data_IF_876109059367
#
_entry.id   IF_876109059367
#
_cell.length_a   1.000
_cell.length_b   1.000
_cell.length_c   1.000
_cell.angle_alpha   90.00
_cell.angle_beta   90.00
_cell.angle_gamma   90.00
#
_symmetry.space_group_name_H-M   'P 1'
#
loop_
_entity.id
_entity.type
_entity.pdbx_description
1 polymer ?
#
# COMPACT_ATOMS: atom_id res chain seq x y z
N UNK A 1 -8.88 10.51 5.60
CA UNK A 1 -7.53 9.83 6.02
C UNK A 1 -6.61 11.41 5.78
N UNK A 2 -5.50 11.33 6.72
CA UNK A 2 -4.47 12.52 6.29
C UNK A 2 -3.22 11.67 6.37
N UNK A 3 -1.99 12.09 5.35
CA UNK A 3 -0.89 11.70 5.40
C UNK A 3 0.14 12.94 5.96
N UNK A 4 -0.18 13.69 6.23
CA UNK A 4 0.52 14.73 7.09
C UNK A 4 0.78 14.22 8.42
N UNK A 5 1.89 14.21 8.82
CA UNK A 5 2.78 13.90 9.89
C UNK A 5 2.82 11.92 10.42
N UNK A 6 2.04 11.55 9.42
CA UNK A 6 1.92 10.26 9.17
C UNK A 6 3.34 9.43 8.76
N UNK A 7 3.55 7.80 9.24
CA UNK A 7 4.92 7.01 8.99
C UNK A 7 4.38 6.24 8.40
N UNK A 8 4.74 6.39 6.34
CA UNK A 8 4.16 5.47 5.94
C UNK A 8 5.16 4.45 5.28
N UNK A 9 4.85 3.78 5.04
CA UNK A 9 5.33 1.88 4.26
C UNK A 9 5.05 2.36 2.51
N UNK A 10 5.57 2.61 1.95
CA UNK A 10 5.63 2.97 0.15
C UNK A 10 5.60 1.88 -0.44
N UNK A 11 4.96 0.92 -0.94
CA UNK A 11 4.95 -0.37 -1.13
C UNK A 11 4.57 0.04 -2.73
N UNK A 12 5.46 0.08 -3.77
CA UNK A 12 5.48 0.23 -5.49
C UNK A 12 4.88 -1.14 -6.24
N UNK A 13 4.82 -1.62 -7.49
CA UNK A 13 5.36 -2.52 -8.47
C UNK A 13 5.38 -1.94 -9.79
N UNK A 14 6.75 -2.78 -10.08
CA UNK A 14 7.48 -2.52 -11.02
C UNK A 14 6.08 -2.59 -12.34
N UNK A 15 5.46 -3.13 -12.48
CA UNK A 15 4.12 -2.80 -13.49
C UNK A 15 3.51 -1.87 -13.49
N UNK A 16 3.15 -1.06 -11.91
CA UNK A 16 2.15 -0.21 -11.61
C UNK A 16 3.16 0.78 -11.13
N UNK A 17 2.90 2.10 -10.26
CA UNK A 17 3.43 2.87 -9.90
C UNK A 17 4.54 2.72 -8.70
N UNK A 18 5.86 2.88 -9.28
CA UNK A 18 7.39 2.25 -8.11
C UNK A 18 7.41 3.30 -7.29
N UNK A 19 7.80 2.45 -6.14
CA UNK A 19 8.18 2.82 -4.90
C UNK A 19 8.85 4.30 -4.56
N UNK A 20 9.82 4.85 -5.48
CA UNK A 20 10.31 6.20 -5.38
C UNK A 20 9.38 7.14 -5.86
N UNK A 21 8.53 6.68 -6.51
CA UNK A 21 7.60 7.53 -7.21
C UNK A 21 6.01 7.87 -6.17
N UNK A 22 5.79 6.65 -5.19
CA UNK A 22 5.11 6.91 -4.26
C UNK A 22 6.14 7.88 -3.18
N UNK A 23 7.24 7.17 -2.71
CA UNK A 23 7.91 8.13 -1.32
C UNK A 23 8.12 9.64 -2.21
N UNK A 24 8.45 9.90 -3.24
CA UNK A 24 8.08 11.47 -3.98
C UNK A 24 6.32 11.91 -3.03
N UNK A 25 6.02 11.19 -3.56
CA UNK A 25 4.09 11.57 -3.37
C UNK A 25 3.82 11.78 -2.04
N UNK A 26 4.15 10.85 -1.55
CA UNK A 26 4.11 10.73 0.13
C UNK A 26 4.32 12.17 0.88
N UNK A 27 6.24 12.48 0.69
CA UNK A 27 6.61 13.18 1.05
C UNK A 27 6.14 14.75 0.78
N UNK A 28 5.73 14.92 -0.71
CA UNK A 28 4.73 16.03 -1.13
C UNK A 28 3.67 16.88 0.19
N UNK A 29 3.25 15.79 0.52
CA UNK A 29 1.63 15.69 1.28
C UNK A 29 2.01 15.93 2.82
N UNK A 30 3.34 15.60 3.30
CA UNK A 30 3.62 16.11 4.68
C UNK A 30 4.10 14.72 5.48
N UNK A 31 4.05 13.68 4.88
CA UNK A 31 4.25 12.39 4.87
C UNK A 31 5.46 12.01 4.96
N UNK A 32 6.11 10.97 6.16
CA UNK A 32 6.95 10.26 6.56
C UNK A 32 7.63 8.80 5.79
N UNK A 33 8.08 8.82 4.64
CA UNK A 33 8.34 7.28 4.31
C UNK A 33 9.53 6.64 4.84
N UNK A 34 9.08 6.00 5.89
CA UNK A 34 9.82 5.25 6.74
C UNK A 34 10.10 3.85 6.35
N UNK A 35 9.65 3.49 5.35
CA UNK A 35 9.95 1.91 4.21
C UNK A 35 9.32 2.31 3.37
N UNK A 36 10.02 1.80 2.03
CA UNK A 36 9.93 2.18 0.83
C UNK A 36 10.38 0.51 -0.22
N UNK A 37 9.63 0.09 -0.63
CA UNK A 37 10.25 -1.47 -1.29
C UNK A 37 9.09 -0.99 -3.01
N UNK A 38 9.69 -2.09 -4.12
CA UNK A 38 9.18 -1.88 -5.42
C UNK A 38 9.34 -3.42 -5.38
N UNK A 39 7.71 -3.94 -5.71
CA UNK A 39 7.86 -5.33 -5.75
C UNK A 39 7.60 -5.86 -7.34
N UNK A 40 7.98 -7.07 -7.78
CA UNK A 40 8.36 -7.00 -9.01
C UNK A 40 7.23 -8.68 -9.13
N UNK A 41 6.31 -9.12 -10.08
CA UNK A 41 5.33 -9.74 -10.37
C UNK A 41 6.25 -11.09 -10.38
N UNK A 42 7.10 -10.87 -11.17
CA UNK A 42 7.86 -12.47 -11.61
C UNK A 42 8.62 -12.54 -9.90
N UNK A 43 9.28 -11.87 -9.12
CA UNK A 43 9.66 -12.46 -8.46
C UNK A 43 9.33 -12.89 -7.06
N UNK A 44 8.26 -12.50 -7.08
CA UNK A 44 6.75 -12.99 -6.32
C UNK A 44 6.14 -14.30 -6.41
N UNK A 45 6.06 -15.11 -5.70
CA UNK A 45 5.14 -16.46 -5.80
C UNK A 45 3.79 -16.18 -5.98
N UNK A 46 3.11 -16.49 -7.66
CA UNK A 46 1.72 -16.13 -7.81
C UNK A 46 0.32 -15.91 -7.00
N UNK A 47 -0.03 -15.01 -6.59
CA UNK A 47 -1.02 -15.25 -5.70
C UNK A 47 -0.65 -14.70 -4.04
N UNK A 48 0.73 -14.24 -4.10
CA UNK A 48 1.40 -13.91 -3.19
C UNK A 48 2.18 -12.74 -2.44
N UNK A 49 2.02 -11.90 -1.68
CA UNK A 49 3.24 -10.89 -1.22
C UNK A 49 4.58 -11.55 -1.07
N UNK A 50 5.21 -10.57 -1.75
CA UNK A 50 6.85 -10.75 -1.43
C UNK A 50 7.18 -10.97 0.27
N UNK A 51 8.02 -12.32 0.33
CA UNK A 51 7.92 -12.55 1.62
C UNK A 51 9.02 -11.80 2.11
N UNK A 52 10.26 -10.76 1.51
CA UNK A 52 10.97 -9.78 2.25
C UNK A 52 10.28 -8.81 2.54
N UNK A 53 8.99 -8.63 1.59
CA UNK A 53 8.33 -7.32 1.99
C UNK A 53 7.27 -7.47 2.90
N UNK A 54 6.91 -8.81 3.30
CA UNK A 54 5.93 -8.57 4.82
C UNK A 54 7.27 -8.60 5.99
N UNK A 55 8.50 -8.71 5.84
CA UNK A 55 9.38 -9.04 6.68
C UNK A 55 9.47 -7.82 7.03
N UNK A 56 9.58 -7.00 6.22
CA UNK A 56 10.23 -5.08 6.12
C UNK A 56 8.88 -4.75 7.02
N UNK A 57 7.44 -4.95 6.55
CA UNK A 57 6.16 -4.19 6.98
C UNK A 57 6.16 -4.79 8.08
N UNK A 58 6.64 -5.69 8.82
CA UNK A 58 6.69 -6.26 10.09
C UNK A 58 7.47 -5.65 11.10
N UNK A 59 8.65 -5.29 10.74
CA UNK A 59 9.82 -4.98 11.01
C UNK A 59 9.26 -2.97 10.98
N UNK A 60 8.63 -2.44 10.54
CA UNK A 60 8.15 -1.31 10.00
C UNK A 60 6.74 -0.80 11.65
N UNK A 61 6.28 -2.02 11.35
CA UNK A 61 5.38 -1.93 12.50
C UNK A 61 5.87 -2.09 14.11
N UNK A 62 6.96 -2.82 14.46
CA UNK A 62 7.29 -3.33 15.55
C UNK A 62 8.67 -2.18 15.71
N UNK A 63 9.05 -1.59 14.62
CA UNK A 63 10.11 -0.33 15.12
C UNK A 63 8.75 0.96 15.11
N UNK A 64 7.46 1.50 14.44
CA UNK A 64 7.44 2.32 14.74
C UNK A 64 5.79 2.34 15.41
N UNK A 65 5.94 1.21 15.98
CA UNK A 65 4.29 1.50 16.58
C UNK A 65 2.79 1.00 15.06
N UNK A 66 2.12 0.83 15.50
CA UNK A 66 0.77 0.95 14.59
C UNK A 66 0.06 1.83 14.15
N UNK A 67 0.22 2.57 15.84
CA UNK A 67 -0.74 4.37 15.80
C UNK A 67 -0.56 5.12 14.66
N UNK A 68 0.15 5.28 14.17
CA UNK A 68 0.61 6.38 13.32
C UNK A 68 1.38 5.78 11.72
N UNK A 69 1.14 4.37 12.12
CA UNK A 69 1.46 3.89 10.63
C UNK A 69 0.68 3.65 9.47
N UNK A 70 0.57 4.15 8.77
CA UNK A 70 -0.30 3.63 7.19
C UNK A 70 0.38 2.92 6.18
N UNK A 71 -0.44 2.33 5.48
CA UNK A 71 0.33 1.86 4.26
C UNK A 71 -0.09 2.22 2.86
N UNK A 72 0.64 3.17 1.98
CA UNK A 72 0.97 3.40 0.29
C UNK A 72 0.88 2.24 -0.90
N UNK A 73 0.29 2.23 -1.70
CA UNK A 73 -0.09 0.77 -2.33
C UNK A 73 0.40 1.69 -4.01
N UNK A 74 0.81 1.03 -4.77
CA UNK A 74 1.16 1.20 -6.28
C UNK A 74 1.15 0.28 -6.67
N UNK A 75 0.32 -0.56 -6.47
CA UNK A 75 0.30 -1.95 -7.33
C UNK A 75 -1.09 -1.64 -8.41
N UNK A 76 -0.71 -2.45 -9.75
CA UNK A 76 -0.75 -2.22 -11.14
C UNK A 76 -2.71 -2.48 -11.36
N UNK A 77 -3.12 -3.45 -10.22
CA UNK A 77 -4.59 -3.69 -10.65
C UNK A 77 -5.51 -4.14 -9.08
N UNK A 78 -6.61 -4.35 -9.16
CA UNK A 78 -7.67 -4.65 -8.26
C UNK A 78 -7.01 -5.91 -7.59
N UNK A 79 -6.66 -6.96 -8.72
CA UNK A 79 -6.60 -8.13 -7.75
C UNK A 79 -5.21 -7.92 -6.83
N UNK A 80 -3.99 -7.67 -7.33
CA UNK A 80 -2.87 -7.22 -6.43
C UNK A 80 -3.16 -6.08 -5.73
N UNK A 81 -3.61 -5.40 -5.47
CA UNK A 81 -4.27 -4.56 -4.75
C UNK A 81 -4.56 -5.23 -3.36
N UNK A 82 -5.98 -5.46 -3.76
CA UNK A 82 -6.59 -6.57 -2.43
C UNK A 82 -5.72 -7.58 -1.81
N UNK A 83 -4.63 -7.90 -2.63
CA UNK A 83 -3.96 -9.31 -1.49
C UNK A 83 -2.99 -8.58 -1.00
N UNK A 84 -2.50 -7.36 -0.95
CA UNK A 84 -1.31 -6.77 -0.33
C UNK A 84 -2.23 -6.35 0.44
N UNK A 85 -3.49 -5.87 0.26
CA UNK A 85 -3.92 -4.98 1.46
C UNK A 85 -4.45 -6.59 2.69
N UNK A 86 -5.07 -7.08 2.18
CA UNK A 86 -5.19 -8.53 3.03
C UNK A 86 -4.12 -8.85 3.75
N UNK A 87 -3.39 -9.06 3.33
CA UNK A 87 -2.20 -9.47 3.92
C UNK A 87 -1.42 -8.48 4.73
N UNK A 88 -1.48 -6.96 4.54
CA UNK A 88 -1.09 -6.26 5.73
C UNK A 88 -1.97 -5.47 6.89
N UNK A 89 -3.04 -6.05 6.08
CA UNK A 89 -4.15 -6.26 7.36
C UNK A 89 -4.65 -7.34 8.24
N UNK A 90 -5.11 -8.37 7.82
CA UNK A 90 -5.10 -9.67 8.57
C UNK A 90 -4.45 -10.73 7.92
N UNK A 91 -3.32 -10.52 7.43
CA UNK A 91 -2.14 -11.73 7.61
C UNK A 91 -1.86 -12.73 6.43
N UNK A 92 -0.92 -13.19 5.90
CA UNK A 92 -0.60 -13.71 4.57
C UNK A 92 -1.81 -14.73 4.77
N UNK A 93 -2.27 -14.82 3.59
CA UNK A 93 -3.51 -15.58 3.16
C UNK A 93 -2.98 -16.91 2.77
N UNK A 94 -1.41 -16.89 2.07
CA UNK A 94 -1.03 -18.37 1.79
C UNK A 94 -0.37 -19.03 3.01
N UNK A 95 0.00 -18.54 3.75
CA UNK A 95 0.37 -18.92 5.30
C UNK A 95 1.99 -19.39 5.52
N UNK A 96 2.87 -18.59 4.28
CA UNK A 96 4.30 -18.91 4.17
C UNK A 96 5.14 -18.25 3.97
N UNK A 97 4.47 -16.73 4.86
CA UNK A 97 5.51 -15.93 4.85
C UNK A 97 5.56 -15.35 6.55
N UNK A 98 6.20 -14.12 6.66
CA UNK A 98 6.27 -13.32 8.35
C UNK A 98 5.42 -12.92 8.76
N UNK A 99 4.10 -12.90 7.87
CA UNK A 99 3.14 -12.21 8.52
C UNK A 99 1.67 -13.42 8.14
N UNK A 100 2.07 -14.49 8.44
CA UNK A 100 1.07 -16.10 8.00
C UNK A 100 0.51 -16.24 9.65
N UNK A 101 -0.51 -15.90 10.00
CA UNK A 101 -1.07 -15.77 11.42
C UNK A 101 -0.72 -14.83 11.85
N UNK A 102 -0.28 -13.32 11.12
CA UNK A 102 -0.17 -12.00 11.77
C UNK A 102 -1.05 -11.17 11.27
N UNK A 103 -2.03 -10.31 12.20
CA UNK A 103 -2.62 -9.72 11.36
C UNK A 103 -2.25 -8.33 11.73
N UNK A 104 -1.19 -7.63 10.86
CA UNK A 104 -0.89 -5.64 11.35
C UNK A 104 -2.02 -4.78 11.66
N UNK A 105 -3.10 -5.06 11.08
CA UNK A 105 -4.47 -4.47 11.06
C UNK A 105 -3.85 -3.04 10.76
N UNK A 106 -3.01 -2.94 9.52
CA UNK A 106 -2.45 -1.48 8.89
C UNK A 106 -3.95 -0.84 8.27
N UNK A 107 -3.61 0.61 8.05
CA UNK A 107 -4.82 1.04 6.98
C UNK A 107 -4.03 1.16 5.70
N UNK A 108 -4.82 0.92 4.48
CA UNK A 108 -4.25 0.58 3.53
C UNK A 108 -4.86 1.33 2.52
N UNK A 109 -3.81 2.09 1.86
CA UNK A 109 -4.31 2.71 0.93
C UNK A 109 -3.69 2.32 -0.94
N UNK A 110 -4.48 3.06 -2.11
CA UNK A 110 -3.55 3.05 -3.03
C UNK A 110 -3.35 4.63 -3.45
N UNK A 111 -1.95 4.77 -4.02
CA UNK A 111 -1.61 6.35 -4.18
C UNK A 111 -2.58 7.19 -5.08
N UNK A 112 -3.64 6.53 -6.04
CA UNK A 112 -4.20 6.74 -6.83
C UNK A 112 -6.09 7.00 -6.28
N UNK A 113 -6.02 6.50 -5.13
CA UNK A 113 -7.14 6.82 -4.46
C UNK A 113 -7.83 8.21 -4.51
N UNK A 114 -8.57 9.12 -5.15
CA UNK A 114 -8.93 9.94 -4.74
C UNK A 114 -8.31 10.95 -3.69
N UNK A 115 -9.22 9.93 -2.22
CA UNK A 115 -8.35 10.44 -0.51
C UNK A 115 -7.17 10.71 -0.72
N UNK A 116 -5.90 9.94 -1.55
CA UNK A 116 -4.63 10.46 -0.91
C UNK A 116 -4.59 11.81 -2.49
N UNK A 117 -4.94 11.39 -3.19
CA UNK A 117 -4.49 11.99 -4.49
C UNK A 117 -4.53 13.71 -4.14
N UNK A 118 -6.02 13.65 -3.47
CA UNK A 118 -6.26 15.27 -3.31
C UNK A 118 -4.96 16.11 -2.04
N UNK A 119 -3.84 14.97 -1.41
CA UNK A 119 -3.45 15.71 -1.07
C UNK A 119 -1.89 15.84 -1.41
N UNK A 120 -1.50 15.35 -2.38
CA UNK A 120 -0.38 15.61 -3.05
C UNK A 120 -0.49 16.97 -4.19
N UNK A 121 1.03 17.63 -3.51
CA UNK A 121 1.73 18.46 -4.52
C UNK A 121 0.82 18.27 -6.24
N UNK A 122 0.21 19.24 -6.61
CA UNK A 122 0.20 18.73 -7.85
C UNK A 122 0.81 18.90 -9.04
N UNK A 123 2.49 19.28 -8.65
CA UNK A 123 3.46 19.13 -9.52
C UNK A 123 4.13 18.01 -9.66
N UNK A 124 3.91 17.10 -8.36
CA UNK A 124 4.52 15.74 -8.00
C UNK A 124 3.69 14.97 -8.43
N UNK A 125 2.68 15.11 -8.88
CA UNK A 125 1.57 14.71 -8.70
C UNK A 125 1.92 14.11 -10.63
N UNK A 126 1.84 15.54 -10.86
CA UNK A 126 2.32 15.51 -12.63
C UNK A 126 3.77 14.48 -13.23
N UNK A 127 4.50 14.85 -12.23
CA UNK A 127 5.59 14.58 -12.91
C UNK A 127 5.21 13.13 -12.52
N UNK A 128 5.20 12.46 -11.54
CA UNK A 128 5.54 10.56 -11.74
C UNK A 128 3.89 9.93 -11.25
N UNK A 129 2.85 10.60 -11.44
CA UNK A 129 1.56 9.60 -11.47
C UNK A 129 0.86 10.10 -12.85
N UNK A 130 0.68 11.26 -12.88
CA UNK A 130 -0.66 11.20 -14.36
C UNK A 130 -0.18 10.85 -15.56
N UNK A 131 0.56 10.06 -15.91
CA UNK A 131 0.88 8.95 -17.62
C UNK A 131 0.19 7.70 -16.91
N UNK A 132 0.33 6.98 -15.77
CA UNK A 132 -0.54 6.29 -14.76
C UNK A 132 -1.80 6.22 -14.24
N UNK A 133 -2.57 7.55 -14.34
CA UNK A 133 -3.90 7.65 -13.75
C UNK A 133 -4.46 7.05 -14.98
N UNK A 134 -3.88 7.27 -16.50
CA UNK A 134 -4.96 6.65 -17.84
C UNK A 134 -4.69 5.07 -18.06
N UNK A 135 -3.59 4.72 -17.66
CA UNK A 135 -3.18 3.18 -17.52
C UNK A 135 -3.83 2.40 -16.47
N UNK A 136 -4.02 2.66 -15.24
CA UNK A 136 -4.82 1.78 -13.86
C UNK A 136 -6.26 2.32 -14.25
N UNK A 137 -7.24 1.13 -13.79
CA UNK A 137 -8.22 1.26 -13.10
C UNK A 137 -8.81 1.45 -11.68
N UNK A 138 -8.38 3.15 -11.38
CA UNK A 138 -8.47 3.58 -10.20
C UNK A 138 -10.02 3.09 -9.39
N UNK A 139 -11.17 2.73 -10.16
CA UNK A 139 -12.08 2.81 -9.71
C UNK A 139 -11.86 1.06 -9.26
N UNK A 140 -11.49 0.11 -9.81
CA UNK A 140 -11.56 -1.40 -9.85
C UNK A 140 -11.19 -1.86 -8.57
N UNK A 141 -9.57 -0.52 -8.68
CA UNK A 141 -8.62 -0.51 -7.31
C UNK A 141 -9.06 0.02 -5.92
N UNK A 142 -9.66 0.72 -6.08
CA UNK A 142 -10.65 1.18 -5.22
C UNK A 142 -11.30 0.62 -4.40
N UNK A 143 -12.55 -0.37 -5.58
CA UNK A 143 -13.20 -0.70 -5.32
C UNK A 143 -12.72 -2.63 -4.09
N UNK A 144 -11.57 -2.94 -4.77
CA UNK A 144 -11.12 -3.58 -4.10
C UNK A 144 -10.47 -3.40 -2.80
N UNK A 145 -9.92 -2.77 -2.56
CA UNK A 145 -9.33 -2.15 -1.01
C UNK A 145 -10.67 -1.83 -0.11
N UNK A 146 -11.64 -1.28 -0.70
CA UNK A 146 -12.67 -1.35 -0.21
C UNK A 146 -13.68 -2.43 0.69
N UNK A 147 -13.21 -3.66 -0.72
CA UNK A 147 -13.58 -4.82 -0.11
C UNK A 147 -13.00 -4.81 1.56
N UNK A 148 -11.67 -5.25 1.32
CA UNK A 148 -10.43 -5.48 2.83
C UNK A 148 -11.28 -4.59 3.84
N UNK A 149 -11.52 -3.53 3.48
CA UNK A 149 -12.01 -2.28 4.77
C UNK A 149 -13.22 -2.79 5.42
N UNK A 150 -13.84 -2.91 4.38
CA UNK A 150 -15.83 -3.89 5.16
C UNK A 150 -15.25 -4.65 5.71
N UNK A 151 -14.11 -5.87 5.03
CA UNK A 151 -14.11 -7.01 5.63
C UNK A 151 -13.10 -6.65 7.49
N UNK A 152 -12.55 -5.52 7.10
CA UNK A 152 -12.11 -5.82 9.02
C UNK A 152 -12.83 -4.95 9.44
N UNK A 153 -14.08 -3.95 9.15
CA UNK A 153 -15.07 -3.45 9.94
C UNK A 153 -15.95 -4.44 10.61
N UNK A 154 -15.99 -5.48 9.64
CA UNK A 154 -17.12 -6.46 9.68
C UNK A 154 -16.44 -7.07 10.93
N UNK A 155 -15.21 -7.71 11.40
CA UNK A 155 -14.40 -8.00 12.15
C UNK A 155 -14.29 -7.51 13.31
N UNK A 156 -14.45 -6.41 13.40
CA UNK A 156 -14.20 -5.35 14.64
C UNK A 156 -15.60 -5.04 15.07
N UNK A 157 -16.74 -5.37 14.65
CA UNK A 157 -17.90 -5.21 14.94
C UNK A 157 -18.64 -6.22 15.94
#
# INVERSE_FOLDING_TARGET
MELKGKKVISIGERDGIQGPAIEACVKSAGGDPVMTQTQCFVXTAAGAFDLEGQEMAKKAAEIHGKDNLIVILGSPDADSSELYAETLVNGDPSWTGPLAGVSLDLPVFHIMEPEIKEQLDPEVYKEHLELMEIALDVEAITAGLNRVRKKKMSKNS
#
